data_IF_603465911544
#
_entry.id   IF_603465911544
#
_cell.length_a   1.000
_cell.length_b   1.000
_cell.length_c   1.000
_cell.angle_alpha   90.00
_cell.angle_beta   90.00
_cell.angle_gamma   90.00
#
_symmetry.space_group_name_H-M   'P 1'
#
loop_
_entity.id
_entity.type
_entity.pdbx_description
1 polymer ?
#
# COMPACT_ATOMS: atom_id res chain seq x y z
N UNK A 1 -20.55 -7.09 5.24
CA UNK A 1 -19.43 -6.41 4.03
C UNK A 1 -18.22 -6.22 4.50
N UNK A 2 -16.85 -7.01 3.60
CA UNK A 2 -15.48 -6.81 3.84
C UNK A 2 -15.31 -5.56 3.64
N UNK A 3 -15.00 -4.86 5.08
CA UNK A 3 -14.24 -3.35 5.12
C UNK A 3 -12.81 -3.97 4.73
N UNK A 4 -12.40 -3.90 3.31
CA UNK A 4 -10.78 -4.24 3.50
C UNK A 4 -10.33 -2.97 2.71
N UNK A 5 -9.47 -2.60 3.27
CA UNK A 5 -7.95 -1.58 2.77
C UNK A 5 -7.75 -2.13 1.30
N UNK A 6 -7.81 -1.29 0.51
CA UNK A 6 -7.94 -1.30 -0.97
C UNK A 6 -5.93 -0.78 -1.02
N UNK A 7 -5.03 -1.59 -1.47
CA UNK A 7 -3.82 -0.96 -1.80
C UNK A 7 -3.59 -1.40 -3.22
N UNK A 8 -2.73 0.24 -3.59
CA UNK A 8 -2.35 -0.08 -5.55
C UNK A 8 -1.19 0.50 -5.17
N UNK A 9 -0.39 -0.36 -6.27
CA UNK A 9 1.33 0.03 -5.99
C UNK A 9 1.25 1.30 -7.07
N UNK A 10 2.02 2.55 -7.12
CA UNK A 10 2.23 3.03 -8.29
C UNK A 10 4.14 3.32 -8.34
N UNK A 11 4.24 3.13 -9.88
CA UNK A 11 5.44 3.80 -9.74
C UNK A 11 5.58 5.30 -10.34
N UNK A 12 6.75 5.84 -10.17
CA UNK A 12 6.68 7.39 -9.74
C UNK A 12 7.43 7.50 -10.95
N UNK A 13 7.62 8.88 -11.15
CA UNK A 13 8.74 9.52 -12.64
C UNK A 13 9.93 9.34 -11.90
N UNK A 14 10.08 9.15 -10.28
CA UNK A 14 11.55 9.16 -10.13
C UNK A 14 11.64 7.51 -10.26
N UNK A 15 11.20 6.93 -10.74
CA UNK A 15 11.40 5.21 -10.99
C UNK A 15 11.16 4.55 -9.50
N UNK A 16 10.88 5.57 -8.45
CA UNK A 16 10.79 4.99 -7.13
C UNK A 16 9.05 4.31 -7.06
N UNK A 17 8.71 3.40 -6.42
CA UNK A 17 7.36 2.66 -6.10
C UNK A 17 6.88 3.24 -4.95
N UNK A 18 5.65 3.72 -4.97
CA UNK A 18 4.60 4.22 -4.11
C UNK A 18 3.66 3.13 -3.83
N UNK A 19 3.14 2.93 -2.26
CA UNK A 19 1.69 2.35 -2.25
C UNK A 19 1.04 3.08 -2.16
N UNK A 20 0.03 3.20 -2.11
CA UNK A 20 -1.57 4.03 -2.01
C UNK A 20 -2.52 3.03 -0.98
N UNK A 21 -2.63 3.41 0.07
CA UNK A 21 -3.46 2.39 1.17
C UNK A 21 -4.99 3.45 0.64
N UNK A 22 -6.09 3.09 0.43
CA UNK A 22 -7.47 3.90 0.39
C UNK A 22 -8.44 2.79 1.15
N UNK A 23 -8.92 3.65 2.27
CA UNK A 23 -9.54 3.32 3.12
C UNK A 23 -10.91 4.11 3.09
N UNK A 24 -12.07 3.45 2.96
CA UNK A 24 -13.44 4.13 2.89
C UNK A 24 -13.43 4.94 4.24
N UNK A 25 -12.60 4.81 5.03
CA UNK A 25 -13.20 5.71 6.86
C UNK A 25 -12.27 6.67 6.68
N UNK A 26 -11.22 6.54 5.78
CA UNK A 26 -9.83 7.48 6.13
C UNK A 26 -9.53 8.13 4.89
N UNK A 27 -8.85 9.38 5.04
CA UNK A 27 -8.23 10.13 3.81
C UNK A 27 -6.98 9.00 3.12
N UNK A 28 -6.96 8.71 1.92
CA UNK A 28 -5.83 7.96 0.93
C UNK A 28 -4.42 8.39 2.18
N UNK A 29 -3.70 7.10 1.92
CA UNK A 29 -2.18 7.72 2.65
C UNK A 29 -1.49 6.39 1.42
N UNK A 30 -0.50 8.09 1.01
CA UNK A 30 0.38 7.33 0.01
C UNK A 30 2.01 6.95 1.06
N UNK A 31 2.14 5.87 0.67
CA UNK A 31 3.79 5.86 1.38
C UNK A 31 4.51 5.26 0.25
N UNK A 32 5.66 5.94 0.37
CA UNK A 32 6.74 6.22 -1.08
C UNK A 32 8.31 5.69 -0.22
N UNK A 33 9.38 4.99 -1.04
CA UNK A 33 10.38 4.84 -0.83
C UNK A 33 10.45 3.44 -0.92
N UNK A 34 9.33 2.28 -2.14
CA UNK A 34 9.88 1.43 -2.14
C UNK A 34 10.73 0.82 -3.37
N UNK A 35 11.89 0.80 -3.75
CA UNK A 35 12.84 0.76 -5.32
C UNK A 35 12.27 -0.18 -5.84
N UNK A 36 11.01 -1.70 -5.11
CA UNK A 36 10.61 -2.44 -6.27
C UNK A 36 9.32 -2.67 -6.35
N UNK A 37 8.68 -3.22 -7.09
CA UNK A 37 7.15 -3.65 -7.08
C UNK A 37 6.92 -4.57 -5.81
N UNK A 38 8.21 -5.59 -5.95
CA UNK A 38 8.29 -6.94 -5.15
C UNK A 38 8.28 -6.46 -3.76
N UNK A 39 9.39 -5.58 -3.24
CA UNK A 39 9.15 -4.85 -1.98
C UNK A 39 7.80 -3.78 -1.34
N UNK A 40 7.38 -3.48 -2.24
CA UNK A 40 5.71 -2.02 -2.07
C UNK A 40 4.88 -3.39 -1.82
N UNK A 41 4.68 -4.86 -2.52
CA UNK A 41 3.71 -5.78 -2.38
C UNK A 41 4.07 -6.60 -1.06
N UNK A 42 5.45 -7.10 -0.89
CA UNK A 42 5.99 -7.48 0.43
C UNK A 42 5.40 -6.26 1.66
N UNK A 43 5.58 -5.01 1.76
CA UNK A 43 4.72 -4.42 2.63
C UNK A 43 3.22 -4.29 2.55
N UNK A 44 2.59 -4.45 1.75
CA UNK A 44 0.91 -4.83 1.42
C UNK A 44 0.71 -5.70 2.44
N UNK A 45 1.43 -7.35 2.16
CA UNK A 45 1.01 -8.25 2.40
C UNK A 45 1.31 -8.32 4.19
N UNK A 46 2.47 -7.69 4.90
CA UNK A 46 2.71 -7.44 5.83
C UNK A 46 1.90 -6.60 6.73
N UNK A 47 1.24 -5.49 6.15
CA UNK A 47 0.49 -4.57 6.83
C UNK A 47 -1.34 -5.24 6.52
N UNK A 48 -1.39 -6.22 5.82
CA UNK A 48 -2.74 -6.91 6.10
C UNK A 48 -2.83 -7.93 7.02
N UNK A 49 -1.52 -8.77 6.72
CA UNK A 49 -0.89 -9.50 8.49
C UNK A 49 -1.38 -8.89 9.86
N UNK A 50 -1.31 -7.27 10.03
CA UNK A 50 -0.67 -6.86 11.06
C UNK A 50 -2.40 -6.63 11.39
N UNK A 51 -3.39 -6.30 10.56
CA UNK A 51 -4.35 -5.52 10.49
C UNK A 51 -5.17 -6.44 10.76
N UNK A 52 -4.91 -7.91 10.94
CA UNK A 52 -5.90 -9.34 11.78
C UNK A 52 -5.94 -9.23 12.97
N UNK A 53 -5.01 -8.68 13.45
CA UNK A 53 -4.84 -8.85 15.34
C UNK A 53 -5.43 -7.48 16.08
#
# INVERSE_FOLDING_TARGET
>A
MERSARYIVRLQKNGQYTVVMSRPEWANREIPGFATEAEANAWIAGRRQQSKL
#
